data_IF_948547098627
#
_entry.id   IF_948547098627
#
_cell.length_a   1.000
_cell.length_b   1.000
_cell.length_c   1.000
_cell.angle_alpha   90.00
_cell.angle_beta   90.00
_cell.angle_gamma   90.00
#
_symmetry.space_group_name_H-M   'P 1'
#
loop_
_entity.id
_entity.type
_entity.pdbx_description
1 polymer ?
#
# COMPACT_ATOMS: atom_id res chain seq x y z
N UNK A 1 -16.92 1.79 -5.17
CA UNK A 1 -17.65 2.84 -3.99
C UNK A 1 -19.70 2.43 -3.98
N UNK A 2 -20.21 1.86 -4.89
CA UNK A 2 -21.60 1.38 -4.91
C UNK A 2 -22.41 0.66 -4.35
N UNK A 3 -20.68 -0.87 -4.97
CA UNK A 3 -21.23 -1.84 -3.71
C UNK A 3 -21.24 -2.30 -3.01
N UNK A 4 -20.16 -1.23 -2.16
CA UNK A 4 -19.69 -1.60 -0.62
C UNK A 4 -20.82 -0.37 0.42
N UNK A 5 -21.08 0.53 -0.03
CA UNK A 5 -21.49 1.97 0.50
C UNK A 5 -23.02 2.45 -0.38
N UNK A 6 -23.47 1.69 -1.83
CA UNK A 6 -24.87 2.49 -2.12
C UNK A 6 -24.47 2.99 -2.51
N UNK A 7 -23.32 3.97 -2.54
CA UNK A 7 -22.90 5.11 -3.33
C UNK A 7 -23.35 5.70 -4.90
N UNK A 8 -24.22 6.75 -4.78
CA UNK A 8 -24.56 6.92 -6.17
C UNK A 8 -23.87 8.29 -6.35
N UNK A 9 -23.57 8.08 -8.05
CA UNK A 9 -22.93 9.74 -8.52
C UNK A 9 -22.22 8.89 -9.92
N UNK A 10 -21.31 9.82 -10.47
CA UNK A 10 -20.53 9.68 -11.57
C UNK A 10 -19.09 10.26 -11.24
N UNK A 11 -19.32 11.36 -10.44
CA UNK A 11 -17.61 11.68 -9.45
C UNK A 11 -17.49 11.03 -8.29
N UNK A 12 -16.58 11.49 -7.40
CA UNK A 12 -15.63 10.58 -6.30
C UNK A 12 -17.08 11.71 -5.55
N UNK A 13 -16.79 13.12 -5.86
CA UNK A 13 -17.70 13.44 -4.58
C UNK A 13 -18.87 13.67 -4.84
N UNK A 14 -19.69 13.83 -5.59
CA UNK A 14 -21.28 12.50 -6.25
C UNK A 14 -21.20 11.68 -5.40
N UNK A 15 -20.41 10.70 -5.48
CA UNK A 15 -20.25 9.02 -4.34
C UNK A 15 -20.18 9.84 -3.11
N UNK A 16 -19.45 10.53 -2.89
CA UNK A 16 -19.01 10.83 -0.98
C UNK A 16 -20.16 11.83 -0.55
N UNK A 17 -20.94 12.78 -1.25
CA UNK A 17 -21.68 13.48 -0.81
C UNK A 17 -23.29 12.46 -0.83
N UNK A 18 -23.27 11.25 -1.53
CA UNK A 18 -24.37 10.45 -1.34
C UNK A 18 -24.94 9.39 -0.28
N UNK A 19 -23.81 9.51 0.58
CA UNK A 19 -23.63 8.86 1.53
C UNK A 19 -24.09 9.54 3.20
N UNK A 20 -25.28 9.20 3.02
CA UNK A 20 -25.82 9.61 4.56
C UNK A 20 -25.02 9.16 5.73
N UNK A 21 -24.30 8.43 5.90
CA UNK A 21 -23.40 7.58 7.29
C UNK A 21 -22.20 8.50 7.48
N UNK A 22 -21.79 9.26 6.04
CA UNK A 22 -21.10 10.07 6.49
C UNK A 22 -21.51 11.32 7.19
N UNK A 23 -22.41 12.36 7.05
CA UNK A 23 -22.80 13.15 7.52
C UNK A 23 -22.42 13.39 8.64
N UNK A 24 -22.29 12.20 9.54
CA UNK A 24 -21.74 12.14 11.26
C UNK A 24 -20.69 12.16 11.65
N UNK A 25 -19.77 11.73 10.59
CA UNK A 25 -18.58 11.95 11.06
C UNK A 25 -17.28 12.75 10.90
N UNK A 26 -17.20 13.31 12.32
CA UNK A 26 -16.19 13.96 12.48
C UNK A 26 -14.98 14.06 11.94
N UNK A 27 -14.19 15.11 11.85
CA UNK A 27 -12.70 15.19 11.64
C UNK A 27 -12.04 15.09 13.34
N UNK A 28 -10.63 14.48 13.48
CA UNK A 28 -9.79 15.16 14.09
C UNK A 28 -9.55 16.52 14.90
N UNK A 29 -9.54 16.26 16.20
CA UNK A 29 -9.38 17.99 16.72
C UNK A 29 -8.01 18.07 17.04
N UNK A 30 -6.97 17.82 16.58
CA UNK A 30 -5.85 17.97 16.39
C UNK A 30 -4.69 17.02 15.51
N UNK A 31 -3.81 17.34 15.28
CA UNK A 31 -2.47 17.02 13.93
C UNK A 31 -2.32 15.22 14.68
N UNK A 32 -1.77 15.38 15.94
CA UNK A 32 -1.79 14.20 16.74
C UNK A 32 -2.44 12.80 16.31
N UNK A 33 -3.03 12.19 15.32
CA UNK A 33 -4.32 11.80 15.00
C UNK A 33 -3.61 10.72 13.93
N UNK A 34 -4.29 8.84 13.63
CA UNK A 34 -3.62 8.18 13.41
C UNK A 34 -4.14 8.95 11.47
N UNK A 35 -5.10 10.05 10.68
CA UNK A 35 -5.10 9.61 10.08
C UNK A 35 -3.09 10.34 9.39
N UNK A 36 -2.74 11.05 9.86
CA UNK A 36 -1.32 11.42 9.62
C UNK A 36 0.05 10.20 10.14
N UNK A 37 -0.31 9.94 11.37
CA UNK A 37 0.98 8.88 11.55
C UNK A 37 0.85 7.41 11.03
N UNK A 38 -0.29 7.41 10.77
CA UNK A 38 -0.23 5.72 10.15
C UNK A 38 -0.20 5.68 8.43
N UNK A 39 -1.57 6.85 8.06
CA UNK A 39 -1.43 6.66 6.29
C UNK A 39 -0.67 7.16 5.64
N UNK A 40 0.20 8.19 5.93
CA UNK A 40 1.23 8.34 5.68
C UNK A 40 1.94 7.79 5.51
N UNK A 41 2.90 6.97 6.48
CA UNK A 41 3.76 6.50 6.31
C UNK A 41 3.84 5.04 5.71
N UNK A 42 2.51 4.66 6.20
CA UNK A 42 2.25 3.29 6.03
C UNK A 42 1.69 3.13 4.65
N UNK A 43 0.62 3.98 4.18
CA UNK A 43 0.23 3.96 2.66
C UNK A 43 0.80 5.15 1.68
N UNK A 44 0.87 5.94 2.03
CA UNK A 44 1.27 7.12 1.01
C UNK A 44 2.80 6.99 0.66
N UNK A 45 3.91 6.85 1.31
CA UNK A 45 5.21 6.66 1.55
C UNK A 45 5.71 5.56 1.01
N UNK A 46 5.24 4.06 1.05
CA UNK A 46 5.47 3.05 0.26
C UNK A 46 5.00 2.90 -1.16
N UNK A 47 3.31 3.75 -1.73
CA UNK A 47 3.27 3.64 -3.16
C UNK A 47 4.24 5.09 -4.03
N UNK A 48 4.53 5.88 -2.90
CA UNK A 48 5.53 6.76 -3.44
C UNK A 48 7.08 5.93 -3.76
N UNK A 49 7.52 5.36 -2.93
CA UNK A 49 8.51 4.34 -3.50
C UNK A 49 8.33 3.35 -4.13
N UNK A 50 7.55 2.44 -4.33
CA UNK A 50 7.30 1.59 -5.36
C UNK A 50 6.88 2.36 -6.62
N UNK A 51 6.81 3.60 -6.87
CA UNK A 51 6.61 4.30 -7.90
C UNK A 51 8.36 4.84 -8.17
N UNK A 52 8.79 5.23 -7.63
CA UNK A 52 10.24 5.23 -8.07
C UNK A 52 11.16 4.11 -8.11
N UNK A 53 10.75 2.87 -7.53
CA UNK A 53 11.38 1.41 -8.06
C UNK A 53 11.09 1.60 -9.42
N UNK A 54 10.28 1.90 -9.85
CA UNK A 54 9.46 1.48 -11.35
C UNK A 54 9.50 2.64 -12.23
N UNK A 55 10.11 3.33 -11.99
CA UNK A 55 10.18 4.88 -12.88
C UNK A 55 8.86 5.80 -13.14
N UNK A 56 7.89 5.37 -12.24
CA UNK A 56 6.63 6.02 -11.95
C UNK A 56 6.97 7.35 -11.34
N UNK A 57 6.10 8.41 -11.89
CA UNK A 57 6.21 9.64 -11.06
C UNK A 57 5.42 9.59 -10.29
N UNK A 58 5.12 10.04 -8.87
CA UNK A 58 3.60 10.39 -8.16
C UNK A 58 3.53 11.60 -6.97
N UNK A 59 3.43 12.79 -8.24
CA UNK A 59 3.82 13.84 -7.86
C UNK A 59 2.81 14.71 -6.99
N UNK A 60 1.71 14.08 -6.94
CA UNK A 60 0.43 14.22 -5.48
C UNK A 60 0.58 14.06 -4.65
N UNK A 61 1.31 12.58 -4.83
CA UNK A 61 1.25 11.88 -3.51
C UNK A 61 2.58 12.62 -2.75
N UNK A 62 3.69 13.13 -3.46
CA UNK A 62 4.70 13.22 -3.45
C UNK A 62 4.57 14.37 -2.13
N UNK A 63 3.79 15.40 -2.98
CA UNK A 63 3.27 16.94 -2.66
C UNK A 63 2.29 16.81 -1.40
N UNK A 64 1.26 16.05 -0.70
CA UNK A 64 1.14 15.10 0.37
C UNK A 64 2.28 14.93 1.62
N UNK A 65 2.72 14.14 1.21
CA UNK A 65 4.14 13.40 1.91
C UNK A 65 4.56 14.83 2.56
N UNK A 66 5.19 15.46 1.53
CA UNK A 66 6.13 16.73 1.85
C UNK A 66 5.00 17.46 2.93
N UNK A 67 3.49 17.94 2.32
CA UNK A 67 3.02 19.05 3.68
C UNK A 67 2.71 17.78 4.74
N UNK A 68 2.32 17.09 4.58
CA UNK A 68 2.46 16.42 6.19
C UNK A 68 3.59 16.51 6.77
N UNK A 69 5.01 16.22 6.24
CA UNK A 69 6.20 15.87 7.25
C UNK A 69 6.58 17.63 7.51
N UNK A 70 6.50 18.50 7.15
CA UNK A 70 6.25 19.87 7.41
C UNK A 70 5.29 20.28 8.12
N UNK A 71 4.15 20.18 8.46
CA UNK A 71 3.41 20.34 9.08
C UNK A 71 3.13 19.71 10.68
N UNK A 72 3.47 18.11 10.44
CA UNK A 72 4.00 17.76 11.90
C UNK A 72 5.14 17.50 12.33
N UNK A 73 6.28 18.16 11.98
CA UNK A 73 7.56 18.21 11.63
C UNK A 73 8.63 16.93 12.20
N UNK A 74 8.06 16.37 11.43
CA UNK A 74 8.34 14.76 11.21
C UNK A 74 8.56 14.18 9.71
N UNK A 75 9.84 13.70 9.40
CA UNK A 75 10.19 13.41 8.53
C UNK A 75 9.40 11.72 8.01
N UNK A 76 8.53 11.49 7.25
CA UNK A 76 7.85 10.49 6.93
C UNK A 76 8.33 9.50 6.15
N UNK A 77 8.98 10.19 5.41
CA UNK A 77 9.80 9.38 4.15
C UNK A 77 11.10 8.73 5.28
N UNK A 78 11.65 8.93 5.65
CA UNK A 78 12.98 8.33 6.63
C UNK A 78 12.33 7.46 7.60
N UNK A 79 11.11 7.41 8.39
CA UNK A 79 10.02 6.79 9.18
C UNK A 79 8.85 5.89 8.33
N UNK A 80 8.74 5.77 7.46
CA UNK A 80 7.70 5.29 6.79
C UNK A 80 8.43 3.93 5.72
N UNK A 81 7.61 3.16 5.72
CA UNK A 81 7.26 1.81 4.93
C UNK A 81 8.42 2.08 3.41
N UNK A 82 9.60 1.97 3.36
CA UNK A 82 10.38 2.04 2.20
C UNK A 82 10.27 0.76 0.93
N UNK A 83 10.49 0.35 0.03
CA UNK A 83 11.04 -1.09 -0.84
C UNK A 83 11.98 -1.67 -0.21
N UNK A 84 13.18 -1.03 0.78
CA UNK A 84 13.76 -1.73 1.69
C UNK A 84 13.54 -2.13 2.47
N UNK A 85 12.58 -1.51 3.47
CA UNK A 85 12.13 -1.71 4.56
C UNK A 85 11.11 -3.05 3.99
N UNK A 86 10.45 -2.92 3.31
CA UNK A 86 9.42 -4.02 2.72
C UNK A 86 10.69 -5.38 1.74
N UNK A 87 11.47 -5.15 2.42
CA UNK A 87 12.29 -6.33 1.53
C UNK A 87 12.42 -6.31 0.14
N UNK A 88 11.75 -5.84 -0.98
CA UNK A 88 11.83 -5.28 -1.99
C UNK A 88 12.53 -4.58 -3.53
N UNK A 89 14.26 -4.57 -2.47
CA UNK A 89 14.68 -3.57 -2.85
C UNK A 89 15.79 -4.04 -3.98
N UNK A 90 15.92 -5.64 -4.00
CA UNK A 90 16.56 -6.75 -4.94
C UNK A 90 15.80 -7.05 -5.94
N UNK A 91 14.18 -6.54 -6.08
CA UNK A 91 13.08 -7.22 -6.58
C UNK A 91 12.97 -6.64 -7.57
N UNK A 92 13.29 -7.25 -9.03
CA UNK A 92 12.59 -7.13 -10.09
C UNK A 92 11.07 -6.83 -10.13
N UNK A 93 10.14 -6.17 -11.04
CA UNK A 93 8.71 -5.92 -11.09
C UNK A 93 7.88 -7.07 -11.00
N UNK A 94 8.42 -8.28 -11.84
CA UNK A 94 7.88 -9.64 -12.34
C UNK A 94 7.93 -10.59 -11.04
N UNK A 95 9.47 -10.62 -10.15
CA UNK A 95 9.65 -11.04 -9.09
C UNK A 95 8.53 -10.18 -7.81
N UNK A 96 8.32 -9.46 -8.01
CA UNK A 96 7.11 -8.33 -6.68
C UNK A 96 6.17 -9.14 -7.11
N UNK A 97 5.33 -9.13 -8.32
CA UNK A 97 4.36 -9.74 -8.50
C UNK A 97 4.29 -11.46 -8.03
N UNK A 98 5.29 -11.74 -8.33
CA UNK A 98 5.17 -13.11 -8.21
C UNK A 98 5.14 -13.46 -6.84
N UNK A 99 5.89 -12.72 -5.88
CA UNK A 99 6.13 -12.69 -4.58
C UNK A 99 4.83 -12.58 -3.67
N UNK A 100 4.20 -11.53 -3.77
CA UNK A 100 2.82 -10.98 -3.45
C UNK A 100 2.10 -12.24 -3.70
N UNK A 101 1.81 -12.70 -4.89
CA UNK A 101 0.74 -14.08 -5.56
C UNK A 101 1.39 -15.28 -4.60
N UNK A 102 2.45 -15.38 -4.46
CA UNK A 102 3.07 -17.13 -3.81
C UNK A 102 3.42 -16.85 -2.14
N UNK A 103 4.24 -15.44 -1.92
CA UNK A 103 4.50 -15.07 -1.04
C UNK A 103 6.10 -15.95 -0.29
N UNK A 104 6.80 -16.53 -1.50
CA UNK A 104 8.04 -16.71 -1.58
C UNK A 104 9.30 -16.23 -2.22
N UNK A 105 10.37 -15.88 -1.55
CA UNK A 105 11.42 -15.49 -2.67
C UNK A 105 12.35 -16.14 -3.22
N UNK A 106 12.41 -16.16 -4.74
CA UNK A 106 13.37 -16.74 -5.58
C UNK A 106 14.59 -16.74 -4.93
N UNK A 107 14.95 -15.84 -3.98
CA UNK A 107 16.84 -15.88 -3.42
C UNK A 107 16.59 -16.78 -2.32
N UNK A 108 15.16 -17.47 -1.61
CA UNK A 108 15.30 -18.34 -0.96
C UNK A 108 14.70 -19.85 -1.16
N UNK A 109 15.08 -19.61 -2.89
CA UNK A 109 14.56 -20.96 -3.36
C UNK A 109 15.49 -22.10 -2.34
N UNK A 110 15.07 -22.69 -0.94
CA UNK A 110 15.64 -23.65 -0.34
C UNK A 110 15.45 -25.02 -1.37
N UNK A 111 15.97 -25.86 -1.43
CA UNK A 111 15.74 -27.13 -2.46
C UNK A 111 14.73 -27.83 -1.67
N UNK A 112 13.15 -27.50 -1.33
CA UNK A 112 12.30 -28.42 -1.35
C UNK A 112 11.80 -28.86 -2.74
N UNK A 113 11.79 -30.35 -2.99
CA UNK A 113 11.72 -31.01 -3.46
C UNK A 113 12.82 -31.62 -4.20
N UNK A 114 14.26 -32.22 -4.05
CA UNK A 114 14.38 -33.39 -4.51
C UNK A 114 13.47 -34.45 -4.59
N UNK A 115 13.02 -34.92 -5.35
CA UNK A 115 12.16 -36.22 -6.03
C UNK A 115 11.40 -36.78 -4.96
N UNK A 116 10.09 -36.72 -4.59
CA UNK A 116 9.28 -37.95 -4.04
C UNK A 116 8.20 -38.34 -5.95
N UNK A 117 8.89 -39.05 -6.22
CA UNK A 117 7.52 -39.87 -6.78
C UNK A 117 6.87 -40.68 -5.73
N UNK A 118 5.39 -40.01 -5.62
CA UNK A 118 4.44 -40.79 -5.62
C UNK A 118 3.57 -41.28 -6.30
N UNK A 119 2.74 -42.42 -6.75
CA UNK A 119 2.33 -42.79 -7.80
C UNK A 119 0.88 -42.44 -7.68
N UNK A 120 0.08 -41.71 -9.08
CA UNK A 120 -1.19 -42.04 -8.50
C UNK A 120 -2.02 -43.14 -8.68
N UNK A 121 -2.39 -43.96 -7.41
CA UNK A 121 -3.23 -45.09 -7.82
C UNK A 121 -3.90 -45.00 -6.65
N UNK A 122 -4.14 -44.00 -5.37
CA UNK A 122 -5.11 -44.54 -4.06
C UNK A 122 -6.05 -43.02 -3.99
N UNK A 123 -7.04 -42.72 -4.97
CA UNK A 123 -8.21 -41.59 -4.61
C UNK A 123 -9.15 -42.17 -4.22
#
# INVERSE_FOLDING_TARGET
>A
MAEVYDAKGNTLCECLESIDTYDAVTCAIDLNHRYIHEDVPTGLVPISDIGRLVDIKTPAIDSIISMASQVCQQDFRSTGRSVESLGLSEMGIDEIREYVDVGIKRSECVPIFKSRDIPIEDL
#
